data_IF_923603053675
#
_entry.id   IF_923603053675
#
_cell.length_a   1.000
_cell.length_b   1.000
_cell.length_c   1.000
_cell.angle_alpha   90.00
_cell.angle_beta   90.00
_cell.angle_gamma   90.00
#
_symmetry.space_group_name_H-M   'P 1'
#
loop_
_entity.id
_entity.type
_entity.pdbx_description
1 polymer ?
#
# COMPACT_ATOMS: atom_id res chain seq x y z
N UNK A 1 -5.67 -28.46 -8.57
CA UNK A 1 -5.01 -28.16 -9.47
C UNK A 1 -5.00 -29.03 -10.69
N UNK A 2 -4.55 -30.35 -10.72
CA UNK A 2 -3.91 -31.05 -11.19
C UNK A 2 -5.37 -31.91 -12.30
N UNK A 3 -6.79 -32.03 -10.93
CA UNK A 3 -8.42 -31.88 -11.79
C UNK A 3 -8.54 -30.95 -13.23
N UNK A 4 -8.16 -29.71 -12.74
CA UNK A 4 -8.34 -28.60 -13.63
C UNK A 4 -7.52 -28.57 -15.43
N UNK A 5 -6.57 -29.43 -14.92
CA UNK A 5 -5.41 -29.09 -16.04
C UNK A 5 -5.77 -30.16 -17.25
N UNK A 6 -6.71 -30.97 -17.08
CA UNK A 6 -7.14 -32.12 -18.19
C UNK A 6 -7.67 -31.36 -19.32
N UNK A 7 -8.01 -29.78 -19.54
CA UNK A 7 -8.49 -29.55 -20.32
C UNK A 7 -7.06 -28.19 -20.15
N UNK A 8 -6.29 -28.19 -21.45
CA UNK A 8 -5.20 -26.75 -20.98
C UNK A 8 -6.13 -25.46 -21.45
N UNK A 9 -6.57 -24.75 -20.63
CA UNK A 9 -6.68 -23.67 -20.47
C UNK A 9 -5.77 -22.68 -20.53
N UNK A 10 -4.66 -22.81 -20.37
CA UNK A 10 -3.52 -22.27 -20.19
C UNK A 10 -1.93 -22.94 -20.45
N UNK A 11 -1.40 -22.22 -21.52
CA UNK A 11 -0.30 -22.51 -22.95
C UNK A 11 1.02 -22.10 -21.91
N UNK A 12 0.33 -20.80 -20.79
CA UNK A 12 1.70 -20.22 -20.14
C UNK A 12 1.73 -19.44 -18.97
N UNK A 13 2.16 -19.03 -18.53
CA UNK A 13 1.65 -18.49 -16.89
C UNK A 13 2.87 -17.15 -17.06
N UNK A 14 2.72 -15.94 -16.93
CA UNK A 14 3.53 -15.41 -16.80
C UNK A 14 3.40 -14.63 -15.07
N UNK A 15 4.31 -14.99 -14.57
CA UNK A 15 4.72 -14.15 -12.63
C UNK A 15 4.96 -13.32 -12.47
N UNK A 16 4.84 -12.44 -11.67
CA UNK A 16 5.25 -11.28 -11.04
C UNK A 16 6.03 -11.34 -9.92
N UNK A 17 5.97 -12.15 -9.33
CA UNK A 17 7.45 -12.73 -8.18
C UNK A 17 8.27 -13.72 -9.08
N UNK A 18 9.88 -13.60 -8.20
CA UNK A 18 10.73 -14.45 -8.69
C UNK A 18 10.87 -16.08 -8.06
N UNK A 19 9.80 -16.24 -7.33
CA UNK A 19 9.93 -17.41 -6.42
C UNK A 19 8.09 -17.84 -6.88
N UNK A 20 7.65 -17.17 -7.59
CA UNK A 20 6.27 -18.19 -8.17
C UNK A 20 6.80 -19.09 -9.67
N UNK A 21 7.46 -19.19 -10.21
CA UNK A 21 7.46 -20.39 -10.96
C UNK A 21 7.57 -21.61 -10.58
N UNK A 22 8.92 -21.87 -9.45
CA UNK A 22 8.72 -22.84 -8.60
C UNK A 22 7.23 -23.60 -8.22
N UNK A 23 6.38 -23.13 -8.46
CA UNK A 23 4.90 -23.51 -7.90
C UNK A 23 3.72 -24.17 -9.43
N UNK A 24 4.55 -23.48 -10.15
CA UNK A 24 3.82 -24.40 -11.65
C UNK A 24 4.35 -25.13 -12.62
N UNK A 25 5.70 -24.60 -12.65
CA UNK A 25 6.76 -25.43 -13.62
C UNK A 25 6.82 -27.40 -13.26
N UNK A 26 6.63 -27.62 -11.46
CA UNK A 26 6.55 -28.91 -11.54
C UNK A 26 5.20 -29.76 -12.11
N UNK A 27 4.03 -29.07 -12.11
CA UNK A 27 2.54 -29.24 -13.32
C UNK A 27 2.70 -29.13 -14.63
N UNK A 28 3.83 -29.11 -15.02
CA UNK A 28 3.69 -29.17 -16.63
C UNK A 28 3.22 -27.42 -16.99
N UNK A 29 2.82 -26.90 -16.44
CA UNK A 29 2.81 -25.17 -16.70
C UNK A 29 4.08 -24.58 -17.01
N UNK A 30 4.38 -24.14 -17.96
CA UNK A 30 5.60 -22.82 -18.73
C UNK A 30 5.28 -21.52 -18.10
N UNK A 31 6.40 -21.46 -17.58
CA UNK A 31 6.23 -20.32 -16.42
C UNK A 31 7.07 -19.23 -16.43
N UNK A 32 7.35 -18.04 -16.74
CA UNK A 32 7.95 -17.02 -16.91
C UNK A 32 7.89 -15.83 -15.87
N UNK A 33 9.16 -15.68 -15.21
CA UNK A 33 9.02 -14.89 -14.16
C UNK A 33 9.33 -13.64 -15.08
N UNK A 34 8.44 -12.08 -14.94
CA UNK A 34 8.34 -10.91 -16.07
C UNK A 34 8.38 -10.33 -15.37
N UNK A 35 8.68 -9.97 -13.87
CA UNK A 35 8.70 -8.77 -13.22
C UNK A 35 7.16 -8.07 -12.97
N UNK A 36 7.23 -7.22 -12.11
CA UNK A 36 5.99 -6.61 -11.43
C UNK A 36 5.74 -5.44 -12.48
N UNK A 37 4.23 -5.56 -12.79
CA UNK A 37 4.08 -3.56 -13.72
C UNK A 37 4.33 -2.32 -12.81
N UNK A 38 4.25 -2.71 -11.49
CA UNK A 38 4.74 -1.42 -10.93
C UNK A 38 5.79 -0.45 -11.37
N UNK A 39 6.86 -1.29 -11.55
CA UNK A 39 8.16 -0.85 -12.52
C UNK A 39 7.58 0.57 -13.20
N UNK A 40 6.55 0.20 -13.98
CA UNK A 40 5.76 1.14 -15.11
C UNK A 40 5.13 2.10 -14.37
N UNK A 41 4.96 1.97 -12.83
CA UNK A 41 3.55 2.93 -12.51
C UNK A 41 3.74 4.46 -12.61
N UNK A 42 2.85 5.38 -12.62
CA UNK A 42 3.13 6.86 -13.20
C UNK A 42 3.42 7.58 -11.50
N UNK A 43 3.89 6.66 -10.64
CA UNK A 43 4.52 7.13 -9.56
C UNK A 43 5.66 7.93 -9.56
N UNK A 44 6.72 7.08 -10.54
CA UNK A 44 8.01 7.33 -10.80
C UNK A 44 7.82 8.78 -11.29
N UNK A 45 6.93 9.36 -11.59
CA UNK A 45 6.89 10.80 -12.00
C UNK A 45 6.18 11.65 -11.14
N UNK A 46 5.77 11.23 -10.15
CA UNK A 46 5.15 12.27 -8.80
C UNK A 46 5.92 13.56 -8.72
N UNK A 47 5.33 14.53 -8.90
CA UNK A 47 5.83 15.54 -8.28
C UNK A 47 5.23 16.51 -6.89
N UNK A 48 6.47 16.12 -6.08
CA UNK A 48 6.00 16.39 -4.51
C UNK A 48 5.98 18.03 -4.33
N UNK A 49 7.15 19.16 -5.21
CA UNK A 49 6.90 20.31 -5.58
C UNK A 49 5.62 20.61 -5.84
N UNK A 50 4.82 20.25 -6.66
CA UNK A 50 3.43 20.81 -7.35
C UNK A 50 2.06 20.37 -6.18
N UNK A 51 3.01 19.03 -5.34
CA UNK A 51 1.74 18.82 -4.75
C UNK A 51 1.86 19.70 -3.60
N UNK A 52 2.94 20.50 -2.95
CA UNK A 52 3.00 21.19 -2.16
C UNK A 52 2.53 23.01 -2.44
N UNK A 53 2.87 23.28 -3.26
CA UNK A 53 2.02 23.95 -3.88
C UNK A 53 0.48 24.36 -3.77
N UNK A 54 0.10 23.32 -4.63
CA UNK A 54 -1.24 23.16 -4.93
C UNK A 54 -1.81 22.98 -3.85
N UNK A 55 -1.30 22.72 -2.79
CA UNK A 55 -2.30 22.50 -1.36
C UNK A 55 -1.77 23.31 -0.20
N UNK A 56 -0.57 24.29 -0.68
CA UNK A 56 -0.07 25.16 0.50
C UNK A 56 0.68 25.28 1.59
N UNK A 57 1.70 23.76 1.14
CA UNK A 57 2.28 22.98 2.27
C UNK A 57 3.65 23.81 2.01
N UNK A 58 4.35 24.45 3.33
CA UNK A 58 5.28 25.02 3.55
C UNK A 58 6.66 24.51 2.79
N UNK A 59 7.58 24.81 2.31
CA UNK A 59 8.61 24.44 2.06
C UNK A 59 9.59 23.95 3.34
N UNK A 60 9.49 22.63 3.31
CA UNK A 60 10.85 21.49 4.69
C UNK A 60 9.18 21.28 5.38
N UNK A 61 8.37 22.02 5.33
CA UNK A 61 7.06 20.98 5.97
C UNK A 61 7.33 19.54 6.12
N UNK A 62 7.41 18.66 7.26
CA UNK A 62 7.33 17.04 6.59
C UNK A 62 6.20 16.84 6.92
N UNK A 63 5.72 15.83 5.59
CA UNK A 63 4.46 15.06 5.21
C UNK A 63 4.30 13.41 5.33
N UNK A 64 3.46 13.13 5.98
CA UNK A 64 3.49 11.77 6.63
C UNK A 64 1.65 11.54 5.71
N UNK A 65 2.12 10.30 4.53
CA UNK A 65 1.52 9.91 3.63
C UNK A 65 0.17 8.43 4.37
N UNK A 66 -0.98 8.88 4.89
CA UNK A 66 -1.50 7.46 4.94
C UNK A 66 -2.23 7.24 4.13
N UNK A 67 -2.24 5.59 4.23
CA UNK A 67 -2.60 4.37 2.68
C UNK A 67 -3.00 3.70 3.23
N UNK A 68 -4.67 3.92 4.25
CA UNK A 68 -5.66 2.75 4.79
C UNK A 68 -5.76 1.33 3.45
N UNK A 69 -5.62 1.47 2.25
CA UNK A 69 -5.89 0.84 1.61
C UNK A 69 -7.12 1.66 0.30
N UNK A 70 -7.80 0.66 -0.22
CA UNK A 70 -8.33 1.08 -1.75
C UNK A 70 -9.82 0.54 -1.65
N UNK A 71 -10.25 -0.70 -0.62
CA UNK A 71 -11.58 -1.30 -0.39
C UNK A 71 -12.01 -0.57 1.13
N UNK A 72 -13.39 -0.83 0.92
CA UNK A 72 -14.10 -0.29 1.77
C UNK A 72 -13.60 -1.22 3.40
N UNK A 73 -13.65 -3.01 3.50
CA UNK A 73 -13.32 -3.19 4.72
C UNK A 73 -11.49 -2.90 5.26
N UNK A 74 -10.91 -2.73 4.12
CA UNK A 74 -9.45 -2.62 4.43
C UNK A 74 -9.37 -0.70 5.43
N UNK A 75 -10.32 0.16 4.65
CA UNK A 75 -10.27 1.49 4.79
C UNK A 75 -10.86 1.60 6.49
N UNK A 76 -12.13 0.53 6.98
CA UNK A 76 -13.06 0.67 7.67
C UNK A 76 -11.95 -0.18 9.07
N UNK A 77 -10.86 -1.31 8.72
CA UNK A 77 -10.27 -1.30 9.88
C UNK A 77 -8.58 -0.78 10.39
N UNK A 78 -8.37 -0.62 9.16
CA UNK A 78 -6.96 0.12 9.17
C UNK A 78 -7.27 1.83 9.40
N UNK A 79 -7.98 2.52 8.80
CA UNK A 79 -7.90 4.03 9.18
C UNK A 79 -7.93 4.24 10.24
N UNK A 80 -9.23 3.62 11.24
CA UNK A 80 -9.13 4.22 12.78
C UNK A 80 -7.56 3.96 13.05
N UNK A 81 -6.71 2.97 13.00
CA UNK A 81 -5.59 2.65 13.95
C UNK A 81 -4.54 3.56 13.31
N UNK A 82 -4.50 4.19 11.85
CA UNK A 82 -3.76 4.70 11.41
C UNK A 82 -3.32 6.09 11.89
N UNK A 83 -5.24 6.21 11.98
CA UNK A 83 -5.61 7.87 12.28
C UNK A 83 -5.38 7.93 14.00
N UNK A 84 -4.81 6.99 15.02
CA UNK A 84 -4.23 6.89 16.20
C UNK A 84 -2.95 6.68 16.54
N UNK A 85 -2.16 6.93 15.62
CA UNK A 85 -0.73 6.44 15.19
C UNK A 85 -0.72 7.82 14.50
N UNK A 86 -1.42 8.42 13.91
CA UNK A 86 -0.76 9.74 13.54
C UNK A 86 -1.11 10.96 14.72
N UNK A 87 -2.21 11.04 15.25
CA UNK A 87 -2.62 11.60 16.98
C UNK A 87 -1.50 11.25 17.85
N UNK A 88 -0.66 10.61 17.86
CA UNK A 88 0.41 10.01 18.52
C UNK A 88 1.79 11.02 18.10
N UNK A 89 2.15 10.90 16.41
CA UNK A 89 2.79 11.30 16.36
C UNK A 89 2.50 13.16 16.16
N UNK A 90 1.33 13.57 16.10
CA UNK A 90 0.94 14.87 16.00
C UNK A 90 1.31 15.52 17.48
N UNK A 91 1.27 14.80 18.43
CA UNK A 91 1.46 15.27 19.93
C UNK A 91 3.51 14.97 19.97
N UNK A 92 3.64 14.50 19.32
CA UNK A 92 5.21 14.15 19.87
C UNK A 92 5.85 15.53 18.64
N UNK A 93 5.34 15.73 17.75
CA UNK A 93 5.52 16.42 16.09
C UNK A 93 4.91 17.14 15.73
N UNK A 94 4.21 18.65 16.79
CA UNK A 94 3.06 19.07 16.15
C UNK A 94 3.40 19.86 14.80
N UNK A 95 4.83 19.94 14.02
CA UNK A 95 4.82 20.51 13.12
C UNK A 95 4.24 19.28 11.59
N UNK A 96 4.36 18.36 11.94
CA UNK A 96 3.57 16.90 11.00
C UNK A 96 2.28 18.01 10.39
N UNK A 97 2.53 17.36 8.60
CA UNK A 97 1.62 17.14 8.03
C UNK A 97 0.48 15.89 7.68
N UNK A 98 -0.51 16.04 7.32
CA UNK A 98 -1.06 14.34 7.15
C UNK A 98 -1.81 14.71 5.86
N UNK A 99 -1.65 13.81 5.28
CA UNK A 99 -2.03 12.98 3.87
C UNK A 99 -2.49 12.34 3.83
N UNK A 100 -4.18 11.77 3.47
CA UNK A 100 -4.79 10.84 3.08
C UNK A 100 -4.55 11.06 1.25
N UNK A 101 -4.21 10.15 0.09
CA UNK A 101 -4.48 9.64 -0.71
C UNK A 101 -5.86 8.88 -1.16
N UNK A 102 -6.73 8.69 -1.99
CA UNK A 102 -7.73 8.09 -1.74
C UNK A 102 -8.27 7.68 -3.16
N UNK A 103 -9.17 6.61 -3.63
CA UNK A 103 -9.84 6.83 -4.75
C UNK A 103 -11.20 6.84 -4.45
N UNK A 104 -11.71 7.04 -5.77
CA UNK A 104 -13.52 7.38 -5.60
C UNK A 104 -14.32 6.66 -4.91
N UNK A 105 -13.89 5.14 -4.76
CA UNK A 105 -14.44 4.13 -4.24
C UNK A 105 -14.75 4.67 -3.01
N UNK A 106 -13.74 4.83 -1.94
CA UNK A 106 -13.95 4.72 -0.72
C UNK A 106 -13.73 6.26 -0.15
N UNK A 107 -13.08 6.77 -0.78
CA UNK A 107 -13.49 8.56 -0.79
C UNK A 107 -14.48 9.14 0.29
N UNK A 108 -15.65 8.89 -0.07
CA UNK A 108 -16.64 9.21 1.22
C UNK A 108 -16.60 8.52 2.16
N UNK A 109 -16.42 7.44 2.55
CA UNK A 109 -15.50 6.50 3.27
C UNK A 109 -14.72 7.47 4.37
N UNK A 110 -13.44 7.55 3.79
CA UNK A 110 -12.80 8.09 4.56
C UNK A 110 -13.23 9.83 5.04
N UNK A 111 -13.79 10.49 4.16
CA UNK A 111 -14.15 11.53 4.91
C UNK A 111 -15.37 11.60 6.02
N UNK A 112 -15.94 10.65 6.04
CA UNK A 112 -17.16 10.41 7.33
C UNK A 112 -16.29 10.07 8.31
N UNK A 113 -15.47 9.23 7.90
CA UNK A 113 -14.35 8.85 9.27
C UNK A 113 -13.74 9.83 9.79
N UNK A 114 -13.23 10.68 9.14
CA UNK A 114 -12.61 12.06 9.34
C UNK A 114 -13.66 13.08 10.07
N UNK A 115 -14.53 12.94 9.69
CA UNK A 115 -15.34 13.92 10.20
C UNK A 115 -15.73 14.38 12.02
N UNK A 116 -15.18 13.15 12.58
CA UNK A 116 -14.92 13.72 14.06
C UNK A 116 -13.61 12.82 14.37
N UNK A 117 -12.58 13.58 13.62
CA UNK A 117 -10.84 12.95 14.12
C UNK A 117 -10.76 14.75 14.36
N UNK A 118 -9.99 14.56 15.27
CA UNK A 118 -9.04 15.62 16.07
C UNK A 118 -8.23 15.98 15.47
N UNK A 119 -7.56 15.07 14.56
CA UNK A 119 -6.58 15.48 13.72
C UNK A 119 -6.74 16.22 12.09
N UNK A 120 -6.00 17.55 11.82
CA UNK A 120 -6.10 17.68 10.28
C UNK A 120 -5.67 16.85 9.59
N UNK A 121 -6.48 16.91 8.73
CA UNK A 121 -5.73 15.72 7.34
C UNK A 121 -6.28 15.92 6.43
N UNK A 122 -5.44 16.45 5.41
CA UNK A 122 -5.82 16.79 4.07
C UNK A 122 -6.05 15.21 3.23
N UNK A 123 -7.04 15.38 2.66
CA UNK A 123 -7.88 14.05 2.01
C UNK A 123 -7.71 14.70 0.63
N UNK A 124 -7.11 13.71 -0.79
CA UNK A 124 -7.00 14.07 -2.02
C UNK A 124 -7.67 12.85 -2.86
N UNK A 125 -8.02 13.62 -3.93
CA UNK A 125 -8.70 12.80 -4.69
C UNK A 125 -8.23 12.27 -5.99
N UNK A 126 -7.63 11.35 -6.58
CA UNK A 126 -7.39 10.91 -8.24
C UNK A 126 -5.62 10.64 -8.40
N UNK A 127 -5.69 10.45 -9.67
CA UNK A 127 -4.38 9.59 -9.83
C UNK A 127 -3.68 10.33 -9.71
N UNK A 128 -3.13 11.43 -10.25
CA UNK A 128 -2.20 12.31 -10.31
C UNK A 128 -2.07 13.15 -8.75
N UNK A 129 -2.85 13.41 -8.00
CA UNK A 129 -2.64 13.73 -6.89
C UNK A 129 -2.38 13.18 -5.82
N UNK A 130 -2.70 11.56 -5.80
CA UNK A 130 -2.03 10.76 -5.64
C UNK A 130 -1.09 10.08 -5.41
N UNK A 131 -0.28 10.37 -6.34
CA UNK A 131 1.46 10.12 -6.80
C UNK A 131 1.96 11.13 -6.42
N UNK A 132 1.61 12.37 -6.71
CA UNK A 132 2.16 13.54 -6.36
C UNK A 132 2.35 13.60 -4.49
N UNK A 133 1.72 12.97 -4.04
CA UNK A 133 1.01 12.93 -2.61
C UNK A 133 2.42 12.35 -2.34
N UNK A 134 2.29 11.08 -2.13
CA UNK A 134 3.51 9.99 -2.41
C UNK A 134 5.13 10.95 -1.90
N UNK A 135 4.92 10.89 -3.48
CA UNK A 135 6.57 12.02 -3.93
C UNK A 135 6.58 13.43 -2.89
N UNK A 136 5.47 13.59 -2.30
CA UNK A 136 6.02 14.81 -1.19
C UNK A 136 5.96 14.35 -0.11
N UNK A 137 6.34 13.02 -0.01
CA UNK A 137 6.11 12.43 1.50
C UNK A 137 7.15 12.52 1.94
N UNK A 138 7.73 12.90 3.21
CA UNK A 138 8.92 11.90 3.81
C UNK A 138 9.04 10.71 5.04
N UNK A 139 7.48 10.36 4.89
CA UNK A 139 7.20 9.14 4.96
C UNK A 139 5.86 8.29 5.11
N UNK A 140 5.59 6.97 5.12
CA UNK A 140 4.30 6.58 4.76
C UNK A 140 3.62 5.56 5.80
N UNK A 141 2.32 5.80 6.23
CA UNK A 141 1.74 4.41 6.89
C UNK A 141 0.66 3.53 5.97
N UNK A 142 1.31 2.79 5.47
CA UNK A 142 0.52 2.15 4.35
C UNK A 142 -0.35 0.59 4.46
N UNK A 143 -1.23 0.26 3.89
CA UNK A 143 -1.46 -1.29 4.06
C UNK A 143 -1.04 -2.16 3.44
N UNK A 144 -0.85 -3.77 3.48
CA UNK A 144 0.09 -4.68 2.80
C UNK A 144 -0.61 -4.39 1.43
N UNK A 145 0.13 -4.23 0.34
CA UNK A 145 -0.31 -4.78 -1.33
C UNK A 145 0.23 -3.87 -2.12
N UNK A 146 0.34 -3.98 -3.33
CA UNK A 146 0.75 -2.77 -4.40
C UNK A 146 1.51 -1.51 -3.95
N UNK A 147 1.05 -1.14 -2.98
CA UNK A 147 0.65 0.39 -2.56
C UNK A 147 2.51 0.29 -2.54
N UNK A 148 2.94 -0.41 -1.40
CA UNK A 148 4.34 -0.64 -0.54
C UNK A 148 5.43 -0.36 -2.00
N UNK A 149 5.41 -1.17 -2.85
CA UNK A 149 6.38 -0.91 -4.34
C UNK A 149 5.88 0.30 -4.47
N UNK A 150 4.64 0.83 -4.89
CA UNK A 150 4.57 2.34 -5.54
C UNK A 150 5.41 3.00 -4.38
N UNK A 151 5.20 3.08 -3.30
CA UNK A 151 6.19 3.90 -2.10
C UNK A 151 7.78 3.53 -2.22
N UNK A 152 7.70 2.10 -2.45
CA UNK A 152 9.25 2.14 -2.95
C UNK A 152 10.26 2.75 -4.27
N UNK A 153 9.07 2.83 -5.12
CA UNK A 153 9.58 3.47 -6.34
C UNK A 153 9.97 5.54 -6.10
N UNK A 154 9.01 5.50 -5.32
CA UNK A 154 8.56 6.86 -4.94
C UNK A 154 10.21 7.19 -3.67
N UNK A 155 11.12 6.19 -3.10
CA UNK A 155 11.54 6.55 -2.66
C UNK A 155 11.40 6.76 -1.06
N UNK A 156 9.89 6.68 -0.91
CA UNK A 156 9.30 7.38 0.48
C UNK A 156 9.76 6.09 1.71
N UNK A 157 10.26 6.22 2.78
CA UNK A 157 10.30 5.04 3.94
C UNK A 157 9.00 5.23 4.28
N UNK A 158 8.63 3.67 4.65
CA UNK A 158 7.30 3.49 4.98
C UNK A 158 6.83 2.34 6.01
N UNK A 159 5.92 2.20 6.62
CA UNK A 159 5.40 1.47 7.68
C UNK A 159 4.35 0.89 7.12
N UNK A 160 4.24 -0.85 6.91
CA UNK A 160 2.91 -1.56 6.59
C UNK A 160 2.16 -2.04 7.89
N UNK A 161 0.87 -1.40 8.12
CA UNK A 161 0.18 -1.93 9.01
C UNK A 161 -0.99 -3.19 8.27
N UNK A 162 -0.89 -3.86 9.05
CA UNK A 162 -1.94 -4.86 8.39
C UNK A 162 -2.51 -5.45 9.80
N UNK A 163 -4.30 -5.53 9.66
CA UNK A 163 -5.00 -5.96 10.89
C UNK A 163 -6.44 -7.25 9.91
N UNK A 164 -5.91 -8.36 10.79
CA UNK A 164 -6.82 -9.41 10.44
C UNK A 164 -7.87 -9.28 11.68
N UNK A 165 -8.70 -10.15 11.47
CA UNK A 165 -9.51 -10.97 12.41
C UNK A 165 -9.06 -11.74 13.20
N UNK A 166 -8.68 -11.63 14.81
CA UNK A 166 -7.85 -12.65 15.50
C UNK A 166 -8.43 -13.99 15.11
N UNK A 167 -9.48 -14.47 15.04
CA UNK A 167 -9.35 -16.24 14.41
C UNK A 167 -8.65 -15.92 13.40
N UNK A 168 -8.59 -15.58 11.96
CA UNK A 168 -8.16 -15.37 10.99
C UNK A 168 -6.06 -15.25 11.47
N UNK A 169 -5.70 -14.28 12.45
CA UNK A 169 -4.79 -14.29 12.78
C UNK A 169 -4.31 -15.25 13.59
N UNK A 170 -4.91 -16.10 14.44
CA UNK A 170 -4.54 -17.00 15.25
C UNK A 170 -4.29 -18.47 14.22
N UNK A 171 -5.47 -18.55 13.25
CA UNK A 171 -4.68 -19.67 11.73
C UNK A 171 -3.92 -19.74 11.23
N UNK A 172 -3.64 -18.32 10.76
CA UNK A 172 -2.54 -18.05 10.26
C UNK A 172 -1.47 -18.25 10.44
N UNK A 173 -1.46 -18.02 12.03
CA UNK A 173 0.42 -18.40 12.46
C UNK A 173 0.13 -19.46 13.28
N UNK A 174 -0.55 -20.67 13.37
CA UNK A 174 -0.91 -22.25 13.63
C UNK A 174 -0.47 -22.71 11.78
N UNK A 175 -0.99 -22.22 10.78
CA UNK A 175 -0.97 -22.98 9.94
C UNK A 175 0.10 -22.40 8.68
N UNK A 176 0.25 -21.16 8.61
CA UNK A 176 0.77 -20.59 7.37
C UNK A 176 2.18 -20.01 8.15
N UNK A 177 3.78 -20.75 8.13
CA UNK A 177 5.34 -20.04 8.10
C UNK A 177 5.39 -19.23 6.73
N UNK A 178 5.04 -18.09 7.44
CA UNK A 178 4.77 -16.84 6.29
C UNK A 178 5.81 -16.22 6.89
N UNK A 179 7.15 -15.74 6.66
CA UNK A 179 7.93 -14.77 7.02
C UNK A 179 7.70 -13.67 6.89
N UNK A 180 7.57 -13.21 5.57
CA UNK A 180 6.85 -11.96 5.17
C UNK A 180 5.34 -11.36 4.38
N UNK A 181 5.26 -10.88 4.71
CA UNK A 181 3.81 -9.92 4.69
C UNK A 181 3.98 -8.65 3.60
N UNK A 182 4.86 -8.34 3.62
CA UNK A 182 5.15 -6.91 2.60
C UNK A 182 5.73 -7.47 1.12
N UNK A 183 5.16 -7.01 0.19
CA UNK A 183 5.42 -7.45 -1.11
C UNK A 183 7.21 -7.34 -1.11
N UNK A 184 7.48 -5.83 -0.99
CA UNK A 184 9.39 -5.33 -0.91
C UNK A 184 9.70 -6.35 -0.12
N UNK A 185 9.48 -6.81 1.18
CA UNK A 185 10.51 -7.66 2.03
C UNK A 185 10.49 -9.20 1.34
N UNK A 186 9.26 -9.45 0.64
CA UNK A 186 9.01 -10.93 -0.15
C UNK A 186 9.98 -10.61 -1.78
N UNK A 187 10.02 -9.48 -1.96
CA UNK A 187 10.99 -9.36 -3.24
C UNK A 187 12.60 -9.43 -2.42
N UNK A 188 13.03 -8.35 -1.61
CA UNK A 188 14.51 -8.65 -1.16
C UNK A 188 14.71 -9.60 0.29
N UNK A 189 13.79 -10.77 0.17
CA UNK A 189 14.43 -11.97 1.15
C UNK A 189 14.39 -11.85 2.75
N UNK A 190 14.65 -10.21 3.43
CA UNK A 190 14.51 -9.46 4.38
C UNK A 190 13.83 -8.62 4.82
N UNK A 191 13.38 -7.96 6.24
CA UNK A 191 13.01 -6.85 6.57
C UNK A 191 14.06 -5.76 6.44
#
# INVERSE_FOLDING_TARGET
LRELAGEVFLNRLLTLLPQEPKYFTPYGLATDFVGHPVIESPVVNGDGETFRRKYDIEDGQKIICLLPGSRHNEVSRLLPVFLQAAQILKQQHPELFFVIPTVKTVAQRVKAMLANAALPVLVVEGEEDRHNAMSASTAAIAASGTVALELAIADVPHVIGYKVAPLTAALVKHFLHIQFVNLSNILLGRE
#
